data_IF_027509126454
#
_entry.id   IF_027509126454
#
_cell.length_a   1.000
_cell.length_b   1.000
_cell.length_c   1.000
_cell.angle_alpha   90.00
_cell.angle_beta   90.00
_cell.angle_gamma   90.00
#
_symmetry.space_group_name_H-M   'P 1'
#
loop_
_entity.id
_entity.type
_entity.pdbx_description
1 polymer ?
#
# COMPACT_ATOMS: atom_id res chain seq x y z
N UNK A 1 -27.59 -54.54 -1.43
CA UNK A 1 -26.99 -56.12 -0.65
C UNK A 1 -25.69 -55.36 0.38
N UNK A 2 -26.21 -55.33 1.95
CA UNK A 2 -24.86 -54.90 2.27
C UNK A 2 -23.90 -55.60 2.51
N UNK A 3 -22.52 -54.55 2.76
CA UNK A 3 -21.38 -54.98 3.48
C UNK A 3 -21.22 -53.65 4.33
N UNK A 4 -21.36 -54.16 5.43
CA UNK A 4 -20.44 -53.46 6.64
C UNK A 4 -19.65 -54.24 7.00
N UNK A 5 -18.46 -53.81 7.31
CA UNK A 5 -17.46 -53.89 8.53
C UNK A 5 -16.13 -53.30 8.11
N UNK A 6 -15.66 -52.13 9.37
CA UNK A 6 -14.94 -52.16 10.55
C UNK A 6 -15.06 -50.91 10.97
N UNK A 7 -14.97 -50.82 12.24
CA UNK A 7 -14.93 -50.05 13.21
C UNK A 7 -13.37 -50.11 13.58
N UNK A 8 -12.25 -48.73 13.34
CA UNK A 8 -10.93 -48.30 14.12
C UNK A 8 -11.47 -47.20 14.65
N UNK A 9 -11.79 -47.35 16.23
CA UNK A 9 -12.08 -46.02 17.12
C UNK A 9 -10.32 -45.74 17.49
N UNK A 10 -9.80 -44.75 17.70
CA UNK A 10 -9.08 -44.35 17.71
C UNK A 10 -9.25 -43.30 18.57
N UNK A 11 -9.14 -43.56 19.46
CA UNK A 11 -9.26 -42.72 20.90
C UNK A 11 -7.85 -41.62 21.20
N UNK A 12 -7.82 -40.63 20.40
CA UNK A 12 -6.59 -39.94 20.69
C UNK A 12 -6.53 -39.19 22.17
N UNK A 13 -6.17 -39.36 23.12
CA UNK A 13 -6.02 -39.24 24.94
C UNK A 13 -6.15 -36.85 24.62
N UNK A 14 -6.99 -36.48 25.68
CA UNK A 14 -7.27 -35.46 25.63
C UNK A 14 -5.86 -35.39 26.67
N UNK A 15 -5.02 -34.35 26.37
CA UNK A 15 -4.26 -34.07 27.56
C UNK A 15 -4.24 -32.53 27.44
N UNK A 16 -5.00 -32.25 28.37
CA UNK A 16 -5.12 -31.22 29.17
C UNK A 16 -4.04 -30.51 29.99
N UNK A 17 -3.20 -29.15 28.73
CA UNK A 17 -2.26 -28.38 29.87
C UNK A 17 -2.82 -27.48 29.66
N UNK A 18 -3.75 -27.35 31.14
CA UNK A 18 -3.93 -25.93 31.93
C UNK A 18 -2.66 -25.33 32.85
N UNK A 19 -2.26 -24.05 31.76
CA UNK A 19 -1.49 -23.40 32.55
C UNK A 19 -1.74 -21.78 32.36
N UNK A 20 -2.24 -21.44 33.20
CA UNK A 20 -3.04 -19.95 33.64
C UNK A 20 -1.98 -19.52 33.97
N UNK A 21 -1.62 -18.14 33.39
CA UNK A 21 -0.83 -16.88 33.96
C UNK A 21 -0.38 -16.62 32.51
N UNK A 22 -0.48 -15.03 32.58
CA UNK A 22 -0.74 -13.69 32.77
C UNK A 22 -1.02 -12.82 31.75
N UNK A 23 -1.78 -11.89 31.62
CA UNK A 23 -2.19 -10.38 31.04
C UNK A 23 -1.07 -9.56 30.05
N UNK A 24 -1.59 -9.59 29.32
CA UNK A 24 -1.26 -8.49 28.15
C UNK A 24 -0.08 -7.71 27.99
N UNK A 25 -0.10 -7.97 26.78
CA UNK A 25 0.09 -6.55 25.71
C UNK A 25 0.10 -7.08 24.21
N UNK A 26 -0.63 -5.90 23.98
CA UNK A 26 -1.06 -5.90 22.76
C UNK A 26 -0.43 -5.95 21.14
N UNK A 27 -0.33 -7.37 20.56
CA UNK A 27 0.00 -7.49 19.08
C UNK A 27 -1.04 -8.20 18.21
N UNK A 28 -1.84 -7.52 17.70
CA UNK A 28 -2.78 -8.55 16.66
C UNK A 28 -1.28 -8.80 15.37
N UNK A 29 -1.25 -10.16 15.62
CA UNK A 29 -0.80 -11.29 14.65
C UNK A 29 -2.05 -11.09 13.75
N UNK A 30 -2.20 -10.25 12.90
CA UNK A 30 -2.64 -10.43 11.83
C UNK A 30 -1.89 -11.17 10.69
N UNK A 31 -1.68 -12.79 10.83
CA UNK A 31 -1.56 -13.43 9.66
C UNK A 31 -2.32 -13.34 8.72
N UNK A 32 -2.39 -12.58 7.67
CA UNK A 32 -2.99 -11.48 6.44
C UNK A 32 -2.08 -11.21 5.07
N UNK A 33 -1.67 -12.19 4.09
CA UNK A 33 -0.78 -12.45 3.21
C UNK A 33 0.19 -11.70 3.02
N UNK A 34 1.06 -12.23 2.10
CA UNK A 34 2.19 -11.73 1.72
C UNK A 34 2.53 -10.16 0.78
N UNK A 35 1.50 -9.37 1.68
CA UNK A 35 1.16 -7.83 1.03
C UNK A 35 2.43 -7.20 0.86
N UNK A 36 3.12 -6.68 -0.06
CA UNK A 36 4.05 -5.79 -0.24
C UNK A 36 3.93 -4.62 0.58
N UNK A 37 5.46 -4.33 1.24
CA UNK A 37 5.02 -3.30 2.51
C UNK A 37 5.27 -1.64 1.67
N UNK A 38 4.74 -1.33 1.14
CA UNK A 38 4.87 0.02 0.41
C UNK A 38 5.44 1.20 1.89
N UNK A 39 4.99 1.11 2.82
CA UNK A 39 5.20 2.21 3.72
C UNK A 39 6.95 3.11 3.22
N UNK A 40 7.76 1.98 3.35
CA UNK A 40 9.13 2.48 3.29
C UNK A 40 9.25 3.47 1.71
N UNK A 41 8.44 3.32 0.81
CA UNK A 41 8.59 3.64 -0.09
C UNK A 41 7.82 5.09 -0.31
N UNK A 42 6.96 4.60 0.17
CA UNK A 42 5.51 6.07 0.61
C UNK A 42 6.32 7.25 1.33
N UNK A 43 6.98 6.67 2.47
CA UNK A 43 7.83 7.87 3.18
C UNK A 43 9.02 8.34 2.70
N UNK A 44 9.57 7.82 2.46
CA UNK A 44 10.96 7.82 1.43
C UNK A 44 10.22 9.75 -0.25
N UNK A 45 9.41 8.99 -0.93
CA UNK A 45 8.45 9.41 -1.87
C UNK A 45 8.05 11.18 -0.72
N UNK A 46 7.27 11.16 0.23
CA UNK A 46 6.72 12.25 1.10
C UNK A 46 7.68 12.99 1.19
N UNK A 47 9.02 12.53 1.78
CA UNK A 47 10.17 13.08 2.03
C UNK A 47 11.08 14.46 1.15
N UNK A 48 11.01 13.25 -0.19
CA UNK A 48 11.41 14.24 -0.99
C UNK A 48 10.58 15.11 -1.68
N UNK A 49 9.02 15.05 -2.18
CA UNK A 49 8.21 15.81 -2.28
C UNK A 49 7.52 17.21 -1.46
N UNK A 50 7.71 16.87 -0.30
CA UNK A 50 7.01 18.02 0.88
C UNK A 50 8.09 17.99 1.92
N UNK A 51 8.79 16.93 2.45
CA UNK A 51 9.64 17.27 3.64
C UNK A 51 8.59 16.60 4.73
N UNK A 52 7.44 15.88 4.46
CA UNK A 52 6.25 15.87 5.45
C UNK A 52 5.36 17.19 5.47
N UNK A 53 5.29 18.12 4.76
CA UNK A 53 4.61 19.46 4.83
C UNK A 53 3.23 19.18 4.21
N UNK A 54 2.32 18.80 5.04
CA UNK A 54 1.04 18.51 4.67
C UNK A 54 -0.01 19.87 3.79
N UNK A 55 0.48 20.96 3.65
CA UNK A 55 0.65 21.86 3.15
C UNK A 55 0.89 22.39 1.66
N UNK A 56 1.35 21.80 1.55
CA UNK A 56 2.93 22.26 0.74
C UNK A 56 2.15 22.10 -0.87
N UNK A 57 2.37 23.03 -1.36
CA UNK A 57 1.63 23.39 -2.56
C UNK A 57 2.67 23.94 -3.56
N UNK A 58 3.13 23.27 -4.45
CA UNK A 58 3.85 23.70 -6.13
C UNK A 58 2.82 23.60 -7.58
N UNK A 59 2.50 24.84 -8.16
CA UNK A 59 1.80 24.65 -9.41
C UNK A 59 0.56 24.39 -8.96
N UNK A 60 -0.01 22.83 -9.25
CA UNK A 60 -1.38 22.62 -9.13
C UNK A 60 -1.29 21.32 -8.13
N UNK A 61 0.16 20.62 -7.95
CA UNK A 61 0.12 19.88 -6.81
C UNK A 61 0.31 20.53 -5.77
N UNK A 62 -0.11 19.46 -4.66
CA UNK A 62 -0.60 19.73 -3.15
C UNK A 62 -0.49 18.73 -2.47
N UNK A 63 -0.52 19.05 -1.13
CA UNK A 63 -0.16 18.03 -0.44
C UNK A 63 1.33 17.34 -0.06
N UNK A 64 1.44 16.76 1.33
CA UNK A 64 2.60 15.38 1.15
C UNK A 64 3.38 14.78 0.00
N UNK A 65 2.82 14.34 -0.42
CA UNK A 65 2.80 13.57 -1.85
C UNK A 65 2.87 14.15 -3.23
N UNK A 66 2.40 15.91 -3.16
CA UNK A 66 2.57 16.24 -4.35
C UNK A 66 1.34 16.00 -5.43
N UNK A 67 0.23 15.84 -4.88
CA UNK A 67 -0.41 15.18 -5.89
C UNK A 67 -1.46 16.08 -7.45
N UNK A 68 -1.46 15.89 -8.13
CA UNK A 68 -1.93 16.75 -8.95
C UNK A 68 -3.79 16.60 -9.70
N UNK A 69 -4.47 17.43 -9.59
CA UNK A 69 -5.79 16.87 -10.04
C UNK A 69 -6.12 15.83 -11.20
N UNK A 70 -4.98 15.39 -12.16
CA UNK A 70 -5.06 14.47 -13.22
C UNK A 70 -4.83 13.22 -12.61
N UNK A 71 -3.85 12.96 -11.30
CA UNK A 71 -3.95 12.14 -10.27
C UNK A 71 -5.25 11.55 -9.74
N UNK A 72 -5.75 12.66 -9.23
CA UNK A 72 -6.47 12.71 -8.47
C UNK A 72 -8.23 12.04 -9.75
N UNK A 73 -8.17 12.12 -10.97
CA UNK A 73 -9.18 11.83 -12.14
C UNK A 73 -8.81 10.55 -12.40
N UNK A 74 -7.57 10.16 -12.19
CA UNK A 74 -6.82 9.09 -12.91
C UNK A 74 -7.32 7.97 -11.70
N UNK A 75 -7.21 8.57 -10.20
CA UNK A 75 -7.81 7.32 -9.15
C UNK A 75 -9.01 6.94 -9.46
N UNK A 76 -10.20 8.25 -9.56
CA UNK A 76 -11.59 8.10 -9.77
C UNK A 76 -11.98 7.20 -10.94
N UNK A 77 -11.19 7.12 -11.98
CA UNK A 77 -11.34 6.95 -13.53
C UNK A 77 -10.99 4.79 -12.94
N UNK A 78 -10.14 4.82 -12.04
CA UNK A 78 -9.65 3.45 -12.13
C UNK A 78 -11.00 2.79 -10.77
N UNK A 79 -11.44 3.68 -9.79
CA UNK A 79 -12.33 2.62 -9.24
C UNK A 79 -13.59 3.24 -9.71
N UNK A 80 -14.01 3.97 -10.88
CA UNK A 80 -15.01 3.39 -11.81
C UNK A 80 -14.23 2.68 -12.62
N UNK A 81 -13.73 2.04 -13.06
CA UNK A 81 -13.82 0.85 -13.80
C UNK A 81 -13.43 -0.57 -12.81
N UNK A 82 -13.16 -0.44 -11.75
CA UNK A 82 -13.67 -1.69 -10.36
C UNK A 82 -14.81 -1.52 -10.23
N UNK A 83 -16.01 -1.03 -10.70
CA UNK A 83 -17.68 -0.60 -9.99
C UNK A 83 -17.29 -0.25 -8.60
N UNK A 84 -16.51 0.54 -8.05
CA UNK A 84 -16.07 1.11 -6.56
C UNK A 84 -17.66 2.51 -6.89
N UNK A 85 -18.01 2.49 -5.47
CA UNK A 85 -18.72 3.80 -5.71
C UNK A 85 -17.98 5.38 -4.82
N UNK A 86 -16.48 4.60 -4.07
CA UNK A 86 -15.43 5.83 -3.32
C UNK A 86 -15.22 6.66 -4.61
N UNK A 87 -15.13 8.01 -3.94
CA UNK A 87 -14.60 9.32 -4.75
C UNK A 87 -13.64 10.07 -4.01
N UNK A 88 -12.80 10.12 -4.72
CA UNK A 88 -11.72 11.26 -4.10
C UNK A 88 -12.02 12.45 -4.57
N UNK A 89 -12.00 13.73 -4.03
CA UNK A 89 -12.49 15.15 -4.13
C UNK A 89 -10.75 16.15 -4.41
N UNK A 90 -10.60 17.26 -5.19
CA UNK A 90 -9.23 17.75 -4.90
C UNK A 90 -8.80 18.47 -3.29
N UNK A 91 -9.72 18.32 -2.40
CA UNK A 91 -9.52 19.01 -0.92
C UNK A 91 -8.89 17.25 -0.92
N UNK A 92 -9.20 16.42 -0.72
CA UNK A 92 -8.26 15.48 -0.43
C UNK A 92 -6.89 14.83 -0.20
N UNK A 93 -6.42 15.63 -1.09
CA UNK A 93 -4.72 15.54 -2.02
C UNK A 93 -4.19 16.16 0.07
N UNK A 94 -4.86 17.06 0.64
CA UNK A 94 -4.05 17.24 1.86
C UNK A 94 -4.13 16.59 3.08
N UNK A 95 -4.67 15.19 3.25
CA UNK A 95 -5.18 14.20 4.04
C UNK A 95 -3.97 13.14 3.74
N UNK A 96 -3.62 12.95 4.39
CA UNK A 96 -1.74 12.37 4.65
C UNK A 96 -2.32 10.92 4.02
N UNK A 97 -3.44 10.09 5.02
CA UNK A 97 -4.49 8.80 4.43
C UNK A 97 -4.62 8.83 3.22
N UNK A 98 -5.40 9.58 2.81
CA UNK A 98 -6.04 9.47 1.24
C UNK A 98 -4.69 9.34 0.43
N UNK A 99 -3.65 10.79 0.76
CA UNK A 99 -2.59 10.93 -0.42
C UNK A 99 -2.29 9.09 0.00
N UNK A 100 -1.79 8.68 0.11
CA UNK A 100 -1.00 7.45 0.71
C UNK A 100 -2.43 6.34 -0.30
N UNK A 101 -3.13 6.09 0.36
CA UNK A 101 -4.35 5.51 0.10
C UNK A 101 -4.27 5.58 -2.08
N UNK A 102 -4.32 6.98 -2.26
CA UNK A 102 -4.30 7.16 -3.75
C UNK A 102 -3.19 6.69 -4.98
N UNK A 103 -1.71 6.65 -3.66
CA UNK A 103 -0.75 5.78 -4.39
C UNK A 103 -0.55 4.91 -4.38
N UNK A 104 -1.33 3.88 -3.50
CA UNK A 104 -1.52 2.13 -3.53
C UNK A 104 -2.22 2.19 -4.81
N UNK A 105 -3.79 2.63 -4.56
CA UNK A 105 -4.41 2.59 -6.31
C UNK A 105 -4.07 2.36 -6.99
N UNK A 106 -3.03 3.52 -7.33
CA UNK A 106 -2.23 3.74 -8.66
C UNK A 106 -1.29 2.13 -8.60
N UNK A 107 -0.82 1.89 -7.46
CA UNK A 107 0.49 0.74 -7.71
C UNK A 107 -0.33 -0.28 -7.90
N UNK A 108 -1.52 -0.25 -7.62
CA UNK A 108 -2.18 -1.97 -7.67
C UNK A 108 -3.05 -1.51 -9.31
N UNK A 109 -2.94 -0.71 -10.00
CA UNK A 109 -4.04 -0.73 -10.97
C UNK A 109 -2.54 -0.34 -12.37
N UNK A 110 -1.39 0.14 -12.15
CA UNK A 110 -0.42 0.44 -13.11
C UNK A 110 1.09 -0.47 -12.75
N UNK A 111 1.21 -1.39 -11.31
CA UNK A 111 2.26 -1.63 -11.17
C UNK A 111 1.86 -3.27 -10.12
N UNK A 112 1.33 -4.33 -11.42
CA UNK A 112 0.91 -5.11 -10.76
C UNK A 112 2.26 -6.68 -9.61
N UNK A 113 3.27 -6.15 -10.10
CA UNK A 113 4.47 -6.85 -9.60
C UNK A 113 5.59 -6.12 -8.74
N UNK A 114 4.36 -5.18 -8.33
CA UNK A 114 5.41 -4.46 -7.20
C UNK A 114 6.87 -3.65 -6.81
N UNK A 115 6.97 -3.37 -8.42
CA UNK A 115 8.38 -3.02 -8.74
C UNK A 115 8.57 -1.62 -8.25
N UNK A 116 9.69 -1.34 -7.13
CA UNK A 116 10.00 0.09 -6.50
C UNK A 116 10.39 0.78 -7.53
N UNK A 117 11.24 0.69 -8.30
CA UNK A 117 11.55 1.62 -9.23
C UNK A 117 10.39 2.05 -10.05
N UNK A 118 9.94 1.06 -10.80
CA UNK A 118 8.55 1.49 -11.48
C UNK A 118 7.73 2.78 -10.69
N UNK A 119 7.65 1.91 -9.52
CA UNK A 119 6.45 3.25 -8.77
C UNK A 119 7.31 4.73 -8.60
N UNK A 120 8.23 4.47 -7.96
CA UNK A 120 9.08 5.66 -7.97
C UNK A 120 9.10 6.44 -9.42
N UNK A 121 9.71 5.80 -10.34
CA UNK A 121 9.72 6.99 -11.61
C UNK A 121 8.13 7.22 -12.25
N UNK A 122 7.34 6.46 -12.02
CA UNK A 122 5.92 6.56 -12.49
C UNK A 122 5.29 7.79 -11.62
N UNK A 123 5.61 7.85 -10.11
CA UNK A 123 5.29 8.76 -9.41
C UNK A 123 5.78 10.36 -9.81
N UNK A 124 7.09 10.33 -10.38
CA UNK A 124 7.37 11.30 -11.24
C UNK A 124 7.18 11.64 -12.19
N UNK A 125 7.29 11.11 -13.33
CA UNK A 125 6.70 10.99 -14.48
C UNK A 125 5.64 10.35 -15.21
N UNK A 126 4.83 9.76 -14.88
CA UNK A 126 3.51 9.08 -14.91
C UNK A 126 3.91 7.90 -15.45
N UNK A 127 2.76 7.40 -15.67
CA UNK A 127 3.15 6.13 -16.37
C UNK A 127 3.35 5.26 -18.00
N UNK A 128 4.02 6.62 -18.27
CA UNK A 128 5.31 6.49 -19.54
C UNK A 128 6.47 7.38 -19.27
N UNK A 129 6.73 7.01 -17.95
CA UNK A 129 7.91 8.07 -17.29
C UNK A 129 9.05 7.83 -18.88
N UNK A 130 10.19 8.84 -18.89
CA UNK A 130 11.06 8.54 -19.23
C UNK A 130 12.46 8.73 -17.87
N UNK A 131 13.07 7.52 -18.44
CA UNK A 131 14.35 7.02 -17.16
C UNK A 131 15.35 8.09 -17.16
N UNK A 132 15.61 8.91 -18.33
CA UNK A 132 16.73 9.85 -18.03
C UNK A 132 15.92 11.13 -17.12
N UNK A 133 14.84 11.53 -18.04
CA UNK A 133 13.96 12.66 -17.09
C UNK A 133 13.83 12.17 -15.28
N UNK A 134 13.66 10.94 -15.22
CA UNK A 134 13.46 11.00 -13.63
C UNK A 134 14.02 9.86 -12.81
N UNK A 135 15.61 10.00 -13.90
CA UNK A 135 16.80 9.75 -12.84
C UNK A 135 17.45 10.10 -11.67
N UNK A 136 17.17 11.91 -11.53
CA UNK A 136 17.67 12.48 -10.51
C UNK A 136 16.53 12.45 -9.00
N UNK A 137 15.44 12.05 -10.07
CA UNK A 137 13.83 11.67 -8.67
C UNK A 137 14.06 10.68 -8.03
N UNK A 138 14.29 9.37 -8.89
CA UNK A 138 14.88 8.09 -8.58
C UNK A 138 15.50 7.88 -7.40
N UNK A 139 16.87 8.36 -7.89
CA UNK A 139 18.29 8.67 -7.14
C UNK A 139 17.99 9.13 -5.33
N UNK A 140 17.27 10.19 -5.73
CA UNK A 140 16.73 10.99 -4.43
C UNK A 140 15.94 10.08 -3.49
N UNK A 141 15.17 9.20 -4.08
CA UNK A 141 14.27 8.35 -3.13
C UNK A 141 15.12 7.28 -2.63
N UNK A 142 15.73 6.70 -3.54
CA UNK A 142 16.70 5.38 -3.60
C UNK A 142 17.84 5.79 -1.94
N UNK A 143 18.34 6.99 -2.23
CA UNK A 143 19.26 7.61 -0.77
C UNK A 143 18.34 7.27 0.30
N UNK A 144 17.29 7.92 0.58
CA UNK A 144 15.98 7.74 1.82
C UNK A 144 15.79 6.02 2.38
N UNK A 145 15.82 5.43 1.04
CA UNK A 145 15.29 3.94 1.09
C UNK A 145 16.50 3.24 1.72
N UNK A 146 17.56 3.51 1.90
CA UNK A 146 18.62 2.74 2.08
C UNK A 146 19.25 3.28 4.00
N UNK A 147 18.36 3.80 4.24
CA UNK A 147 18.49 4.98 5.64
C UNK A 147 18.45 3.94 6.24
#
# INVERSE_FOLDING_TARGET
MKRITMVLVSIFMLTLKVVSASAETNSIENASSNEFDWNPVMEAIIQVESGGNRYAKSGSSVGVMQITPICVAECNNILKKRNSKKRYKLSDRFSISKSKEMFLLLQSAYNPLNSIERAIRAWNGGNHYNVKRTQRYFEKVMKLLKK
#
